data_IF_944508586869
#
_entry.id   IF_944508586869
#
_cell.length_a   1.000
_cell.length_b   1.000
_cell.length_c   1.000
_cell.angle_alpha   90.00
_cell.angle_beta   90.00
_cell.angle_gamma   90.00
#
_symmetry.space_group_name_H-M   'P 1'
#
loop_
_entity.id
_entity.type
_entity.pdbx_description
1 polymer ?
#
# COMPACT_ATOMS: atom_id res chain seq x y z
N UNK A 1 6.28 -41.46 -57.45
CA UNK A 1 5.80 -40.57 -57.61
C UNK A 1 5.67 -39.65 -56.24
N UNK A 2 7.03 -39.49 -55.97
CA UNK A 2 6.89 -38.66 -54.29
C UNK A 2 6.96 -37.62 -54.32
N UNK A 3 6.04 -37.31 -53.42
CA UNK A 3 6.63 -35.87 -53.32
C UNK A 3 6.89 -35.29 -51.93
N UNK A 4 7.99 -34.91 -52.10
CA UNK A 4 9.34 -34.29 -50.84
C UNK A 4 8.75 -33.06 -50.61
N UNK A 5 8.30 -32.62 -49.41
CA UNK A 5 7.89 -31.86 -48.54
C UNK A 5 9.37 -31.18 -47.72
N UNK A 6 10.12 -29.83 -48.11
CA UNK A 6 10.60 -29.20 -47.23
C UNK A 6 10.46 -29.07 -46.16
N UNK A 7 10.89 -29.04 -44.96
CA UNK A 7 10.73 -28.13 -43.85
C UNK A 7 11.85 -26.75 -43.47
N UNK A 8 11.34 -26.08 -43.83
CA UNK A 8 11.65 -25.10 -43.62
C UNK A 8 11.96 -24.61 -41.84
N UNK A 9 13.34 -24.79 -41.71
CA UNK A 9 13.72 -24.18 -40.08
C UNK A 9 13.55 -22.86 -39.84
N UNK A 10 12.39 -22.69 -38.76
CA UNK A 10 12.40 -21.31 -38.14
C UNK A 10 13.28 -21.50 -37.14
N UNK A 11 14.35 -20.83 -37.01
CA UNK A 11 14.71 -20.19 -35.75
C UNK A 11 13.96 -19.87 -34.14
N UNK A 12 14.07 -20.42 -33.51
CA UNK A 12 13.36 -20.69 -31.93
C UNK A 12 14.23 -19.24 -31.82
N UNK A 13 13.60 -17.61 -31.68
CA UNK A 13 14.01 -16.56 -30.83
C UNK A 13 13.72 -16.45 -29.65
N UNK A 14 14.62 -17.49 -28.44
CA UNK A 14 14.45 -17.56 -27.05
C UNK A 14 13.93 -15.63 -26.67
N UNK A 15 12.87 -15.57 -26.71
CA UNK A 15 12.51 -14.15 -26.04
C UNK A 15 12.43 -14.39 -24.59
N UNK A 16 13.65 -14.09 -23.61
CA UNK A 16 13.63 -14.50 -22.41
C UNK A 16 13.34 -13.15 -22.10
N UNK A 17 11.53 -13.19 -21.87
CA UNK A 17 10.79 -12.41 -21.05
C UNK A 17 11.49 -11.75 -19.55
N UNK A 18 12.51 -10.92 -19.37
CA UNK A 18 12.59 -10.56 -17.70
C UNK A 18 11.30 -10.35 -17.53
N UNK A 19 10.94 -10.69 -16.17
CA UNK A 19 9.64 -10.84 -15.36
C UNK A 19 9.82 -9.53 -14.48
N UNK A 20 9.44 -8.28 -15.54
CA UNK A 20 9.88 -6.98 -14.69
C UNK A 20 8.82 -6.90 -13.33
N UNK A 21 8.90 -6.98 -12.19
CA UNK A 21 8.08 -6.98 -11.10
C UNK A 21 7.41 -5.73 -11.34
N UNK A 22 5.48 -5.76 -11.86
CA UNK A 22 5.06 -4.95 -11.63
C UNK A 22 4.92 -4.24 -10.37
N UNK A 23 5.75 -3.14 -10.17
CA UNK A 23 5.83 -1.94 -9.11
C UNK A 23 4.45 -1.09 -9.24
N UNK A 24 3.41 -1.01 -8.49
CA UNK A 24 2.31 0.06 -8.34
C UNK A 24 2.71 0.95 -9.70
N UNK A 25 2.40 0.93 -10.72
CA UNK A 25 1.72 1.87 -11.69
C UNK A 25 1.41 3.07 -10.80
N UNK A 26 2.05 3.92 -10.02
CA UNK A 26 1.45 5.36 -9.90
C UNK A 26 1.98 5.79 -10.60
N UNK A 27 2.11 6.07 -12.00
CA UNK A 27 2.14 6.55 -13.39
C UNK A 27 0.87 7.11 -13.70
N UNK A 28 0.75 8.63 -13.30
CA UNK A 28 0.22 9.62 -14.07
C UNK A 28 -1.63 9.39 -13.67
N UNK A 29 -2.11 9.68 -13.00
CA UNK A 29 -2.70 10.07 -11.80
C UNK A 29 -3.03 11.87 -12.58
N UNK A 30 -3.22 12.08 -13.55
CA UNK A 30 -3.01 13.84 -13.70
C UNK A 30 -3.54 15.21 -13.02
N UNK A 31 -3.03 14.96 -12.12
CA UNK A 31 -2.36 16.26 -11.24
C UNK A 31 -2.90 17.32 -12.06
N UNK A 32 -3.60 18.18 -12.09
CA UNK A 32 -3.66 19.40 -13.01
C UNK A 32 -2.38 19.76 -12.43
N UNK A 33 -1.36 20.58 -13.74
CA UNK A 33 0.12 20.92 -13.80
C UNK A 33 -0.26 22.28 -12.73
N UNK A 34 0.95 22.41 -11.67
CA UNK A 34 0.96 23.64 -10.98
C UNK A 34 0.97 25.16 -11.35
N UNK A 35 1.33 25.07 -13.13
CA UNK A 35 1.67 26.13 -13.67
C UNK A 35 0.74 27.13 -13.59
N UNK A 36 0.19 28.48 -13.26
CA UNK A 36 -0.84 29.65 -13.39
C UNK A 36 -1.92 29.82 -12.09
N UNK A 37 -0.93 30.06 -11.08
CA UNK A 37 -2.45 31.14 -10.17
C UNK A 37 -1.17 32.13 -9.63
N UNK A 38 -1.30 32.90 -9.91
CA UNK A 38 -0.67 34.78 -9.48
C UNK A 38 -1.48 34.98 -7.97
N UNK A 39 -0.62 34.79 -7.31
CA UNK A 39 -1.43 35.25 -5.55
C UNK A 39 -2.36 36.44 -5.64
N UNK A 40 -3.71 36.07 -5.18
CA UNK A 40 -3.86 37.21 -4.48
C UNK A 40 -4.94 36.66 -3.03
N UNK A 41 -3.68 37.81 -1.88
CA UNK A 41 -3.87 37.19 -0.35
C UNK A 41 -5.28 38.11 -0.01
N UNK A 42 -6.03 37.07 0.55
CA UNK A 42 -7.01 37.89 2.21
C UNK A 42 -6.61 36.57 3.29
N UNK A 43 -6.64 37.72 4.01
CA UNK A 43 -6.92 37.14 5.27
C UNK A 43 -7.73 36.63 6.07
N UNK A 44 -7.26 35.16 6.36
CA UNK A 44 -8.43 34.55 7.23
C UNK A 44 -7.82 33.09 8.50
N UNK A 45 -7.98 33.79 9.45
CA UNK A 45 -6.79 32.68 10.59
C UNK A 45 -6.12 31.53 10.45
N UNK A 46 -4.87 31.81 10.31
CA UNK A 46 -3.95 30.77 10.24
C UNK A 46 -3.85 30.45 12.12
N UNK A 47 -3.94 29.48 12.21
CA UNK A 47 -3.44 28.98 13.48
C UNK A 47 -2.07 29.04 13.10
N UNK A 48 -1.00 29.55 14.14
CA UNK A 48 0.27 29.72 13.66
C UNK A 48 0.97 28.23 14.06
N UNK A 49 1.32 27.54 13.21
CA UNK A 49 2.24 25.93 13.49
C UNK A 49 3.61 26.80 13.39
N UNK A 50 4.03 28.15 12.92
CA UNK A 50 5.54 28.10 13.17
C UNK A 50 6.57 28.25 14.02
N UNK A 51 5.88 27.85 15.25
CA UNK A 51 7.15 28.15 16.23
C UNK A 51 6.82 26.55 17.15
N UNK A 52 6.96 25.35 16.86
CA UNK A 52 7.85 24.74 17.52
C UNK A 52 8.71 23.90 16.42
N UNK A 53 9.99 24.61 16.42
CA UNK A 53 11.31 23.86 16.09
C UNK A 53 11.07 22.67 16.82
N UNK A 54 10.51 21.18 16.78
CA UNK A 54 10.68 20.25 17.68
C UNK A 54 11.86 19.97 17.75
N UNK A 55 12.68 20.36 19.00
CA UNK A 55 14.01 19.78 19.03
C UNK A 55 13.87 18.02 18.79
N UNK A 56 15.08 17.40 18.45
CA UNK A 56 14.72 16.34 18.20
C UNK A 56 14.60 14.80 19.38
N UNK A 57 12.91 15.51 19.49
CA UNK A 57 12.06 14.14 19.97
C UNK A 57 11.64 13.23 19.57
N UNK A 58 11.77 11.87 19.81
CA UNK A 58 11.77 10.47 19.15
C UNK A 58 10.07 11.05 18.67
N UNK A 59 9.88 10.17 17.15
CA UNK A 59 8.71 10.12 17.07
C UNK A 59 7.66 9.12 17.94
N UNK A 60 8.10 8.30 18.58
CA UNK A 60 7.69 8.00 19.34
C UNK A 60 7.39 8.24 20.51
N UNK A 61 7.68 9.02 21.29
CA UNK A 61 6.94 9.89 22.23
C UNK A 61 6.21 11.11 21.99
N UNK A 62 5.94 10.87 20.55
CA UNK A 62 4.59 11.58 20.10
C UNK A 62 3.54 10.52 20.28
N UNK A 63 4.13 9.10 20.31
CA UNK A 63 2.69 8.22 20.03
C UNK A 63 2.59 7.86 21.34
N UNK A 64 3.55 8.19 22.63
CA UNK A 64 3.17 7.89 24.10
C UNK A 64 1.68 7.84 24.35
N UNK A 65 1.40 6.57 25.13
CA UNK A 65 0.41 6.32 25.24
C UNK A 65 -1.34 6.56 24.37
N UNK A 66 -0.73 6.32 23.14
CA UNK A 66 -1.99 5.97 22.44
C UNK A 66 -2.02 4.65 21.87
N UNK A 67 -3.41 4.72 21.07
CA UNK A 67 -3.10 2.94 20.74
C UNK A 67 -2.90 2.97 19.54
N UNK A 68 -2.88 3.73 18.41
CA UNK A 68 -2.38 3.98 17.17
C UNK A 68 -1.32 2.78 17.31
N UNK A 69 -1.25 1.49 16.48
CA UNK A 69 -0.15 0.85 16.17
C UNK A 69 0.34 1.69 14.95
N UNK A 70 2.09 1.16 14.78
CA UNK A 70 2.71 1.30 13.32
C UNK A 70 3.31 0.26 12.57
N UNK A 71 3.65 0.33 11.15
CA UNK A 71 3.93 -0.70 10.68
C UNK A 71 5.02 0.20 9.67
N UNK A 72 5.15 -0.85 8.23
CA UNK A 72 6.08 -0.51 7.18
C UNK A 72 5.85 -1.72 6.79
N UNK A 73 5.88 -1.27 4.94
CA UNK A 73 6.30 -2.16 3.89
C UNK A 73 6.98 -2.39 3.64
N UNK A 74 7.24 -3.72 3.00
CA UNK A 74 8.16 -4.21 2.32
C UNK A 74 8.24 -5.35 1.58
N UNK A 75 9.09 -5.43 0.61
CA UNK A 75 8.85 -6.21 -0.70
C UNK A 75 9.46 -7.16 -0.73
N UNK A 76 9.88 -8.16 0.31
CA UNK A 76 10.55 -9.42 0.21
C UNK A 76 10.87 -10.84 -0.77
N UNK A 77 9.89 -10.58 -1.44
CA UNK A 77 9.52 -11.55 -2.48
C UNK A 77 9.87 -11.11 -3.83
N UNK A 78 9.83 -9.68 -4.43
CA UNK A 78 10.40 -9.30 -5.46
C UNK A 78 11.26 -8.24 -5.85
N UNK A 79 11.81 -7.44 -4.79
CA UNK A 79 12.40 -6.18 -4.99
C UNK A 79 14.00 -6.91 -4.99
N UNK A 80 15.11 -6.27 -5.78
CA UNK A 80 16.39 -6.90 -5.51
C UNK A 80 17.04 -6.36 -4.27
N UNK A 81 16.52 -4.86 -3.56
CA UNK A 81 17.23 -4.70 -2.41
C UNK A 81 17.04 -5.74 -1.29
N UNK A 82 15.39 -6.47 -1.56
CA UNK A 82 15.90 -7.50 -0.39
C UNK A 82 16.28 -8.77 -0.38
N UNK A 83 16.93 -9.09 -1.75
CA UNK A 83 17.25 -10.33 -2.03
C UNK A 83 18.16 -11.02 -0.99
N UNK A 84 19.21 -9.43 -0.56
CA UNK A 84 20.34 -10.08 0.13
C UNK A 84 19.75 -10.19 1.60
N UNK A 85 18.79 -9.66 1.99
CA UNK A 85 18.45 -9.15 3.49
C UNK A 85 17.67 -10.69 4.22
N UNK A 86 18.02 -11.20 5.26
CA UNK A 86 17.31 -12.23 5.72
C UNK A 86 16.02 -12.19 6.45
N UNK A 87 15.22 -12.92 6.41
CA UNK A 87 14.25 -12.72 7.38
C UNK A 87 14.37 -12.05 8.66
N UNK A 88 15.36 -12.62 9.40
CA UNK A 88 15.87 -12.28 11.09
C UNK A 88 16.07 -10.50 10.77
N UNK A 89 16.63 -10.32 9.53
CA UNK A 89 17.25 -9.10 9.80
C UNK A 89 16.22 -8.08 9.33
N UNK A 90 15.12 -8.45 8.51
CA UNK A 90 14.17 -7.57 8.31
C UNK A 90 13.26 -7.28 9.09
N UNK A 91 12.56 -8.52 10.28
CA UNK A 91 11.71 -8.63 11.39
C UNK A 91 13.11 -7.36 12.16
N UNK A 92 14.33 -7.74 12.56
CA UNK A 92 14.69 -6.81 13.61
C UNK A 92 14.92 -5.21 13.08
N UNK A 93 14.63 -5.41 11.96
CA UNK A 93 15.05 -3.54 11.46
C UNK A 93 13.66 -2.75 11.67
N UNK A 94 12.13 -3.73 11.43
CA UNK A 94 10.88 -3.60 12.08
C UNK A 94 10.69 -3.11 13.60
N UNK A 95 11.01 -4.38 13.97
CA UNK A 95 11.33 -4.07 15.52
C UNK A 95 11.90 -2.80 16.17
N UNK A 96 13.51 -2.62 15.41
CA UNK A 96 14.22 -1.23 15.59
C UNK A 96 13.67 -0.36 15.30
N UNK A 97 12.62 0.00 14.80
CA UNK A 97 11.84 1.34 14.82
C UNK A 97 10.19 1.30 15.58
N UNK A 98 10.26 0.50 16.73
CA UNK A 98 9.50 0.18 17.57
C UNK A 98 7.94 0.03 16.60
N UNK A 99 8.40 -0.82 15.60
CA UNK A 99 6.89 -0.91 14.55
C UNK A 99 6.45 -2.71 15.18
N UNK A 100 4.98 -2.64 14.65
CA UNK A 100 4.39 -3.98 15.26
C UNK A 100 3.84 -4.82 13.96
N UNK A 101 3.40 -3.85 12.75
CA UNK A 101 3.05 -4.56 11.39
C UNK A 101 4.21 -4.52 10.47
N UNK A 102 4.51 -4.89 9.73
CA UNK A 102 5.08 -5.29 8.50
C UNK A 102 3.89 -6.12 7.69
N UNK A 103 3.36 -4.94 6.55
CA UNK A 103 2.95 -4.91 5.24
C UNK A 103 3.31 -5.96 4.17
N UNK A 104 3.21 -7.01 3.70
CA UNK A 104 4.15 -7.55 2.84
C UNK A 104 3.26 -8.02 1.46
N UNK A 105 3.56 -7.81 0.31
CA UNK A 105 2.84 -8.50 -0.88
C UNK A 105 3.58 -9.66 -1.12
N UNK A 106 2.36 -10.80 -1.58
CA UNK A 106 2.10 -12.13 -1.49
C UNK A 106 1.97 -12.19 -3.05
N UNK A 107 2.87 -12.92 -3.57
CA UNK A 107 2.61 -13.39 -5.11
C UNK A 107 2.19 -14.73 -4.68
N UNK A 108 0.82 -14.85 -4.82
CA UNK A 108 -0.24 -16.13 -5.29
C UNK A 108 -0.37 -16.26 -6.51
N UNK A 109 -0.94 -17.86 -6.84
CA UNK A 109 -1.31 -18.38 -7.77
C UNK A 109 -2.74 -17.85 -8.40
N UNK A 110 -3.90 -18.29 -8.95
CA UNK A 110 -5.00 -18.53 -9.12
C UNK A 110 -5.38 -19.56 -7.96
N UNK A 111 -4.83 -20.05 -7.51
CA UNK A 111 -5.13 -21.21 -6.38
C UNK A 111 -5.08 -21.42 -5.03
N UNK A 112 -3.93 -19.76 -4.96
CA UNK A 112 -4.30 -19.30 -3.59
C UNK A 112 -2.78 -20.02 -3.14
N UNK A 113 -1.91 -20.46 -3.92
CA UNK A 113 -0.84 -20.56 -3.47
C UNK A 113 0.28 -19.57 -3.35
N UNK A 114 1.37 -19.49 -2.57
CA UNK A 114 2.27 -18.40 -2.46
C UNK A 114 3.33 -19.01 -3.36
N UNK A 115 3.80 -17.64 -4.24
CA UNK A 115 4.58 -18.89 -5.46
C UNK A 115 6.26 -18.18 -5.22
N UNK A 116 6.63 -17.20 -4.32
CA UNK A 116 8.02 -17.67 -3.43
C UNK A 116 7.99 -18.32 -2.05
N UNK A 117 8.27 -19.83 -2.34
CA UNK A 117 8.06 -20.32 -0.49
C UNK A 117 9.36 -19.95 0.16
N UNK A 118 10.26 -19.99 -0.30
CA UNK A 118 11.86 -20.01 -0.11
C UNK A 118 12.03 -19.31 1.37
N UNK A 119 11.58 -17.72 1.28
CA UNK A 119 11.68 -16.74 2.45
C UNK A 119 10.57 -16.17 3.18
N UNK A 120 9.16 -17.16 2.16
CA UNK A 120 7.96 -16.85 3.38
C UNK A 120 7.51 -17.38 4.18
N UNK A 121 8.09 -18.44 4.79
CA UNK A 121 7.94 -19.37 5.72
C UNK A 121 9.12 -18.66 7.00
N UNK A 122 10.27 -18.65 6.72
CA UNK A 122 11.31 -17.78 7.42
C UNK A 122 10.84 -16.62 8.19
N UNK A 123 10.16 -15.65 7.10
CA UNK A 123 9.66 -14.80 7.61
C UNK A 123 8.51 -14.58 8.45
N UNK A 124 7.32 -15.78 8.46
CA UNK A 124 6.47 -15.66 8.92
C UNK A 124 7.02 -16.38 10.68
N UNK A 125 7.80 -17.13 10.57
CA UNK A 125 8.42 -17.41 11.59
C UNK A 125 9.54 -16.44 12.71
N UNK A 126 10.20 -16.06 12.11
CA UNK A 126 10.95 -14.68 12.47
C UNK A 126 9.91 -13.29 12.69
N UNK A 127 8.92 -13.37 12.43
CA UNK A 127 7.46 -12.67 12.96
C UNK A 127 6.92 -12.73 13.83
N UNK A 128 6.74 -13.93 13.85
CA UNK A 128 6.20 -14.57 15.22
C UNK A 128 7.06 -14.62 16.74
N UNK A 129 8.55 -14.87 16.15
CA UNK A 129 9.17 -15.13 17.16
C UNK A 129 9.49 -13.44 17.39
N UNK A 130 9.78 -12.52 16.75
CA UNK A 130 9.66 -10.80 17.17
C UNK A 130 8.68 -10.19 17.45
N UNK A 131 7.27 -10.88 17.64
CA UNK A 131 6.03 -10.51 18.13
C UNK A 131 5.99 -8.82 17.30
N UNK A 132 6.09 -9.28 15.31
CA UNK A 132 5.65 -8.61 14.55
C UNK A 132 4.61 -9.07 14.18
N UNK A 133 3.58 -8.37 13.73
CA UNK A 133 2.34 -8.94 12.62
C UNK A 133 2.54 -8.39 11.11
N UNK A 134 2.28 -9.75 10.52
CA UNK A 134 2.30 -9.86 9.56
C UNK A 134 1.18 -8.99 8.91
N UNK A 135 0.94 -8.40 7.58
CA UNK A 135 -0.15 -8.10 6.99
C UNK A 135 0.27 -8.45 5.40
N UNK A 136 -0.66 -9.76 5.40
CA UNK A 136 -0.28 -10.01 3.63
C UNK A 136 -1.30 -9.03 2.44
N UNK A 137 -0.65 -9.11 1.52
CA UNK A 137 -1.77 -8.29 0.94
C UNK A 137 -1.79 -9.42 -0.39
N UNK A 138 -2.99 -9.91 -0.48
CA UNK A 138 -3.52 -11.04 -1.04
C UNK A 138 -3.93 -10.84 -2.76
N UNK A 139 -3.58 -10.58 -3.59
CA UNK A 139 -4.22 -10.57 -5.30
C UNK A 139 -3.72 -11.08 -6.28
N UNK A 140 -4.24 -11.14 -7.16
CA UNK A 140 -3.98 -11.62 -8.42
C UNK A 140 -3.30 -10.26 -9.08
N UNK A 141 -2.50 -10.54 -9.81
CA UNK A 141 -1.48 -9.43 -10.53
C UNK A 141 -2.91 -9.12 -12.19
N UNK A 142 -3.27 -9.76 -12.29
CA UNK A 142 -4.08 -9.74 -13.53
C UNK A 142 -5.72 -10.11 -13.45
N UNK A 143 -6.76 -9.34 -13.57
CA UNK A 143 -8.04 -9.69 -13.23
C UNK A 143 -8.52 -9.62 -14.38
N UNK A 144 -9.12 -10.74 -14.79
CA UNK A 144 -9.77 -10.51 -16.50
C UNK A 144 -10.97 -9.54 -16.68
N UNK A 145 -11.01 -8.96 -16.64
CA UNK A 145 -12.63 -7.73 -17.25
C UNK A 145 -13.59 -8.76 -18.08
N UNK A 146 -13.02 -9.33 -18.76
CA UNK A 146 -14.11 -9.90 -19.67
C UNK A 146 -15.03 -11.14 -19.02
N UNK A 147 -14.41 -11.58 -17.69
CA UNK A 147 -15.24 -12.33 -16.68
C UNK A 147 -16.44 -12.31 -16.75
N UNK A 148 -17.66 -13.03 -16.45
CA UNK A 148 -18.64 -13.12 -15.87
C UNK A 148 -18.80 -12.76 -14.35
N UNK A 149 -19.31 -12.07 -13.65
CA UNK A 149 -19.47 -11.42 -12.09
C UNK A 149 -19.38 -12.92 -11.31
N UNK A 150 -20.33 -14.33 -12.01
CA UNK A 150 -19.68 -15.78 -11.44
C UNK A 150 -18.72 -15.64 -11.53
N UNK A 151 -18.22 -15.96 -12.56
CA UNK A 151 -16.36 -15.97 -12.96
C UNK A 151 -15.38 -15.59 -12.04
N UNK A 152 -15.54 -14.29 -11.55
CA UNK A 152 -14.99 -13.39 -11.30
C UNK A 152 -15.03 -13.90 -9.67
N UNK A 153 -16.51 -14.25 -8.98
CA UNK A 153 -16.61 -14.47 -7.63
C UNK A 153 -16.02 -16.22 -7.17
N UNK A 154 -16.21 -16.97 -8.36
CA UNK A 154 -15.74 -18.61 -8.11
C UNK A 154 -13.84 -18.50 -8.20
N UNK A 155 -13.58 -17.32 -8.69
CA UNK A 155 -12.10 -17.28 -8.90
C UNK A 155 -11.51 -16.73 -7.98
N UNK A 156 -12.05 -15.83 -6.89
CA UNK A 156 -11.88 -14.80 -5.75
C UNK A 156 -12.12 -16.10 -4.63
N UNK A 157 -13.14 -16.64 -4.40
CA UNK A 157 -13.65 -17.44 -3.60
C UNK A 157 -12.50 -18.54 -3.43
N UNK A 158 -11.84 -19.21 -4.26
CA UNK A 158 -11.25 -20.13 -4.59
C UNK A 158 -10.03 -19.95 -4.16
N UNK A 159 -9.33 -18.68 -4.13
CA UNK A 159 -8.38 -18.11 -4.33
C UNK A 159 -7.89 -17.89 -2.80
N UNK A 160 -9.26 -17.36 -2.00
CA UNK A 160 -8.66 -16.88 -0.70
C UNK A 160 -9.17 -18.24 0.04
N UNK A 161 -10.09 -18.98 0.03
CA UNK A 161 -10.36 -20.07 0.82
C UNK A 161 -9.11 -20.62 0.67
N UNK A 162 -8.54 -21.52 -0.06
CA UNK A 162 -7.44 -22.50 -0.52
C UNK A 162 -6.19 -21.26 0.13
N UNK A 163 -5.62 -19.85 0.09
CA UNK A 163 -4.92 -19.10 0.58
C UNK A 163 -5.19 -18.90 2.43
N UNK A 164 -6.46 -19.06 2.85
CA UNK A 164 -6.80 -19.18 4.26
C UNK A 164 -6.95 -20.54 4.84
N UNK A 165 -6.92 -21.36 4.00
CA UNK A 165 -6.89 -22.82 4.52
C UNK A 165 -5.37 -23.34 4.62
N UNK A 166 -4.30 -22.81 3.90
CA UNK A 166 -2.75 -22.89 3.76
C UNK A 166 -2.25 -22.25 5.07
N UNK A 167 -2.52 -21.13 5.21
CA UNK A 167 -1.76 -19.62 6.23
C UNK A 167 -2.70 -19.19 6.65
N UNK A 168 -3.89 -19.36 6.34
CA UNK A 168 -4.70 -18.49 7.99
C UNK A 168 -4.30 -18.48 9.51
N UNK A 169 -3.48 -19.58 9.63
CA UNK A 169 -2.90 -19.58 11.12
C UNK A 169 -1.67 -18.94 11.95
N UNK A 170 -1.74 -18.39 10.91
CA UNK A 170 -0.32 -16.56 10.75
C UNK A 170 -0.82 -15.49 10.83
N UNK A 171 -1.92 -15.18 10.34
CA UNK A 171 -3.01 -13.88 10.08
C UNK A 171 -4.24 -13.76 10.72
N UNK A 172 -4.38 -12.85 11.43
CA UNK A 172 -5.85 -11.70 11.73
C UNK A 172 -6.69 -11.36 10.60
N UNK A 173 -5.44 -10.17 10.00
CA UNK A 173 -5.70 -9.62 8.73
C UNK A 173 -5.26 -9.94 7.73
N UNK A 174 -6.41 -9.44 6.44
CA UNK A 174 -5.80 -9.74 4.71
C UNK A 174 -6.26 -8.57 4.01
N UNK A 175 -5.24 -8.15 3.57
CA UNK A 175 -5.31 -7.10 2.52
C UNK A 175 -5.55 -7.55 1.26
N UNK A 176 -7.01 -7.13 1.20
CA UNK A 176 -7.26 -7.76 -0.50
C UNK A 176 -7.12 -6.65 -1.50
N UNK A 177 -6.22 -7.54 -3.04
CA UNK A 177 -5.67 -6.60 -3.50
C UNK A 177 -5.06 -5.14 -3.07
N UNK A 178 -4.57 -4.50 -4.17
CA UNK A 178 -3.64 -3.38 -4.04
C UNK A 178 -4.04 -2.35 -4.90
N UNK A 179 -4.53 -1.58 -5.46
CA UNK A 179 -4.43 -0.34 -6.23
C UNK A 179 -5.58 -0.68 -7.34
N UNK A 180 -6.74 -1.61 -6.52
CA UNK A 180 -7.79 -2.13 -7.45
C UNK A 180 -8.83 -1.05 -8.99
N UNK A 181 -8.95 0.08 -7.68
CA UNK A 181 -9.51 0.72 -8.41
C UNK A 181 -8.77 1.88 -9.46
N UNK A 182 -7.93 2.01 -9.78
CA UNK A 182 -7.29 3.02 -10.32
C UNK A 182 -7.99 2.33 -11.91
N UNK A 183 -7.41 0.96 -11.88
CA UNK A 183 -8.13 0.18 -13.40
C UNK A 183 -9.82 0.67 -13.94
N UNK A 184 -10.59 1.18 -13.04
CA UNK A 184 -12.05 1.35 -12.91
C UNK A 184 -11.83 2.71 -13.13
N UNK A 185 -11.33 3.76 -12.90
CA UNK A 185 -11.44 4.75 -13.08
C UNK A 185 -12.03 5.63 -14.31
N UNK A 186 -12.80 6.09 -13.95
CA UNK A 186 -12.86 7.00 -15.60
C UNK A 186 -11.77 8.31 -15.84
N UNK A 187 -11.74 8.51 -17.59
CA UNK A 187 -10.73 9.92 -17.55
C UNK A 187 -11.22 10.99 -17.03
N UNK A 188 -10.40 11.98 -16.10
CA UNK A 188 -10.39 12.96 -15.40
C UNK A 188 -11.40 13.12 -14.45
N UNK A 189 -11.68 11.67 -13.51
CA UNK A 189 -12.58 11.77 -12.50
C UNK A 189 -11.82 12.16 -11.23
N UNK A 190 -12.02 12.17 -9.89
CA UNK A 190 -11.70 12.53 -9.01
C UNK A 190 -11.92 10.68 -7.74
N UNK A 191 -12.60 10.09 -8.59
CA UNK A 191 -13.21 8.88 -8.06
C UNK A 191 -14.10 8.92 -6.29
N UNK A 192 -14.41 10.25 -6.22
CA UNK A 192 -15.00 10.36 -4.81
C UNK A 192 -16.73 10.17 -4.95
N UNK A 193 -17.34 9.62 -6.59
CA UNK A 193 -18.56 9.04 -6.46
C UNK A 193 -18.22 8.10 -7.54
N UNK A 194 -19.33 7.17 -7.48
CA UNK A 194 -20.03 5.89 -8.18
C UNK A 194 -19.93 6.21 -9.74
N UNK A 195 -20.58 7.56 -9.99
CA UNK A 195 -20.33 7.79 -11.62
C UNK A 195 -19.04 8.15 -11.94
N UNK A 196 -18.00 7.92 -11.20
CA UNK A 196 -16.33 8.01 -11.51
C UNK A 196 -15.93 6.76 -12.35
N UNK A 197 -16.52 5.72 -12.17
CA UNK A 197 -16.13 4.19 -12.42
C UNK A 197 -17.03 3.65 -13.22
N UNK A 198 -15.73 2.78 -13.88
CA UNK A 198 -16.36 1.79 -14.87
C UNK A 198 -17.38 1.03 -14.17
N UNK A 199 -18.68 0.83 -14.44
CA UNK A 199 -19.66 -0.09 -13.87
C UNK A 199 -19.17 -1.43 -14.14
N UNK A 200 -18.81 -2.00 -15.60
CA UNK A 200 -18.71 -2.97 -16.23
C UNK A 200 -17.62 -3.82 -15.65
N UNK A 201 -16.40 -3.44 -15.64
CA UNK A 201 -15.34 -3.49 -14.55
C UNK A 201 -15.67 -3.44 -13.24
N UNK A 202 -16.29 -2.19 -12.76
CA UNK A 202 -16.19 -2.43 -11.34
C UNK A 202 -17.13 -3.37 -11.03
N UNK A 203 -18.17 -4.32 -11.43
CA UNK A 203 -18.76 -5.26 -10.91
C UNK A 203 -18.01 -6.62 -11.02
N UNK A 204 -17.27 -6.83 -12.36
CA UNK A 204 -16.34 -7.70 -12.17
C UNK A 204 -15.25 -8.03 -10.90
N UNK A 205 -14.53 -6.68 -10.95
CA UNK A 205 -13.92 -6.40 -9.14
C UNK A 205 -14.56 -6.87 -8.08
N UNK A 206 -15.80 -6.01 -7.99
CA UNK A 206 -16.53 -6.50 -7.06
C UNK A 206 -16.91 -7.78 -6.18
N UNK A 207 -16.98 -8.49 -7.44
CA UNK A 207 -17.54 -10.17 -7.35
C UNK A 207 -15.90 -10.85 -7.07
N UNK A 208 -15.40 -10.43 -7.51
CA UNK A 208 -13.89 -11.11 -6.98
C UNK A 208 -13.56 -10.78 -5.98
N UNK A 209 -13.55 -9.30 -5.37
CA UNK A 209 -13.02 -9.13 -3.90
C UNK A 209 -14.18 -10.07 -2.82
N UNK A 210 -15.49 -9.91 -3.45
CA UNK A 210 -16.70 -10.54 -2.56
C UNK A 210 -16.23 -12.02 -2.25
N UNK A 211 -16.11 -12.66 -3.16
CA UNK A 211 -15.58 -13.76 -3.47
C UNK A 211 -14.29 -14.09 -2.33
N UNK A 212 -13.44 -13.41 -2.59
CA UNK A 212 -11.99 -13.28 -1.69
C UNK A 212 -12.53 -13.26 -0.16
N UNK A 213 -13.34 -12.61 0.17
CA UNK A 213 -13.47 -12.08 1.36
C UNK A 213 -14.33 -13.15 1.90
N UNK A 214 -15.47 -13.71 1.15
CA UNK A 214 -16.51 -15.16 1.47
C UNK A 214 -15.21 -16.12 1.63
N UNK A 215 -14.22 -16.79 0.71
CA UNK A 215 -13.70 -17.50 0.28
C UNK A 215 -12.58 -17.68 1.64
N UNK A 216 -11.53 -16.75 2.43
CA UNK A 216 -10.97 -16.51 3.56
C UNK A 216 -12.04 -16.92 4.91
N UNK A 217 -13.01 -16.24 4.71
CA UNK A 217 -13.74 -16.34 5.89
C UNK A 217 -14.68 -17.50 6.14
N UNK A 218 -14.67 -18.56 5.21
CA UNK A 218 -14.85 -20.05 4.96
C UNK A 218 -14.29 -20.67 5.77
N UNK A 219 -12.62 -20.63 5.48
CA UNK A 219 -11.90 -21.10 5.94
C UNK A 219 -11.23 -21.04 7.22
N UNK A 220 -10.74 -19.13 7.67
CA UNK A 220 -10.60 -18.69 9.18
C UNK A 220 -11.78 -18.01 9.42
N UNK A 221 -12.89 -18.37 10.06
CA UNK A 221 -13.98 -17.61 10.25
C UNK A 221 -13.56 -16.34 11.58
N UNK A 222 -12.18 -16.14 11.84
CA UNK A 222 -12.05 -14.75 12.72
C UNK A 222 -11.14 -14.16 11.77
N UNK A 223 -11.25 -14.43 10.93
CA UNK A 223 -10.02 -13.60 10.06
C UNK A 223 -11.32 -11.97 9.76
N UNK A 224 -9.93 -10.73 9.72
CA UNK A 224 -10.92 -9.44 9.15
C UNK A 224 -9.69 -8.97 8.12
N UNK A 225 -11.09 -8.97 6.83
CA UNK A 225 -10.47 -8.04 5.62
C UNK A 225 -10.09 -6.63 5.89
N UNK A 226 -9.73 -6.26 4.49
CA UNK A 226 -9.46 -4.97 4.33
C UNK A 226 -9.52 -4.55 3.02
N UNK A 227 -10.06 -3.82 2.37
CA UNK A 227 -9.92 -3.42 0.72
C UNK A 227 -9.33 -1.66 1.29
N UNK A 228 -8.43 -1.52 -0.47
CA UNK A 228 -7.65 -0.52 0.00
C UNK A 228 -8.19 0.54 -1.02
N UNK A 229 -8.30 1.72 -0.85
CA UNK A 229 -8.03 2.86 -1.84
C UNK A 229 -6.91 3.82 -1.48
N UNK A 230 -6.71 4.67 -2.62
CA UNK A 230 -5.88 5.88 -2.22
C UNK A 230 -6.44 7.31 -2.85
N UNK A 231 -6.30 8.14 -2.51
CA UNK A 231 -6.21 10.05 -2.69
C UNK A 231 -7.32 10.22 -2.79
N UNK A 232 -8.53 10.60 -3.10
CA UNK A 232 -10.22 10.63 -3.10
C UNK A 232 -11.06 9.28 -3.61
N UNK A 233 -10.43 8.28 -3.31
CA UNK A 233 -11.48 7.20 -4.74
C UNK A 233 -12.02 6.12 -3.32
N UNK A 234 -12.21 7.67 -2.16
CA UNK A 234 -13.64 6.57 -1.49
C UNK A 234 -14.98 5.84 -2.17
N UNK A 235 -15.19 6.59 -2.95
CA UNK A 235 -16.09 6.25 -3.61
C UNK A 235 -16.51 4.83 -4.32
N UNK A 236 -14.97 3.67 -4.68
CA UNK A 236 -14.91 2.60 -4.54
C UNK A 236 -14.99 1.77 -3.64
N UNK A 237 -14.98 2.31 -2.35
CA UNK A 237 -15.06 1.72 -1.45
C UNK A 237 -16.50 1.55 -0.37
N UNK A 238 -17.03 2.57 -0.71
CA UNK A 238 -18.66 2.72 -0.73
C UNK A 238 -19.42 1.60 -1.39
N UNK A 239 -19.08 1.68 -2.79
CA UNK A 239 -19.34 1.02 -3.73
C UNK A 239 -19.80 -0.46 -3.73
N UNK A 240 -18.56 -1.04 -2.84
CA UNK A 240 -18.02 -2.00 -2.68
C UNK A 240 -18.74 -2.55 -1.71
N UNK A 241 -19.30 -1.66 -0.62
CA UNK A 241 -20.28 -1.95 0.26
C UNK A 241 -22.00 -2.15 -0.28
N UNK A 242 -21.84 -1.42 -1.02
CA UNK A 242 -23.69 -1.03 -1.77
C UNK A 242 -23.49 -2.88 -2.29
N UNK A 243 -22.82 -3.31 -3.13
CA UNK A 243 -22.45 -4.60 -3.82
C UNK A 243 -22.50 -5.50 -2.99
N UNK A 244 -21.95 -5.60 -1.43
CA UNK A 244 -22.51 -6.38 -0.84
C UNK A 244 -21.20 -6.92 -0.15
N UNK A 245 -19.83 -6.42 -0.75
CA UNK A 245 -18.63 -7.34 0.20
C UNK A 245 -18.44 -6.28 1.15
N UNK A 246 -18.36 -7.89 2.31
CA UNK A 246 -18.12 -7.19 3.96
C UNK A 246 -16.62 -7.12 4.46
N UNK A 247 -16.02 -6.71 3.80
CA UNK A 247 -14.60 -6.37 4.48
C UNK A 247 -14.92 -5.49 6.06
N UNK A 248 -13.98 -5.88 6.43
CA UNK A 248 -13.69 -5.28 8.14
C UNK A 248 -13.83 -4.08 8.58
N UNK A 249 -12.65 -3.93 7.36
CA UNK A 249 -11.43 -2.71 7.51
C UNK A 249 -11.37 -1.66 6.30
N UNK A 250 -11.38 -0.49 6.73
CA UNK A 250 -10.97 0.26 5.77
C UNK A 250 -9.28 0.79 5.77
N UNK A 251 -8.93 -0.24 4.24
CA UNK A 251 -7.37 0.42 3.99
C UNK A 251 -7.72 1.55 3.29
N UNK A 252 -6.45 2.45 4.08
CA UNK A 252 -5.99 3.55 2.80
C UNK A 252 -4.55 3.97 2.92
N UNK A 253 -4.56 4.76 1.56
CA UNK A 253 -2.89 5.14 0.93
C UNK A 253 -2.99 6.55 0.68
N UNK A 254 -1.88 7.54 1.42
CA UNK A 254 -1.98 8.72 1.76
C UNK A 254 -0.50 9.38 1.76
N UNK A 255 -0.16 10.21 0.95
CA UNK A 255 1.13 10.67 0.52
C UNK A 255 1.01 12.07 0.61
N UNK A 256 2.54 13.21 0.99
CA UNK A 256 2.53 14.32 1.30
C UNK A 256 1.87 15.25 -0.02
N UNK A 257 1.45 14.64 -1.12
CA UNK A 257 0.98 15.50 -2.23
C UNK A 257 -0.23 15.53 -2.25
N UNK A 258 -0.84 13.95 -1.61
CA UNK A 258 -2.65 14.09 -1.59
C UNK A 258 -2.42 15.16 -0.18
N UNK A 259 -1.99 14.85 0.81
CA UNK A 259 -2.21 16.02 1.94
C UNK A 259 -1.97 17.40 1.24
N UNK A 260 -1.24 17.37 0.77
CA UNK A 260 -1.34 19.12 0.20
C UNK A 260 -2.18 19.73 -0.45
N UNK A 261 -2.82 18.81 -1.71
CA UNK A 261 -3.81 18.94 -2.46
C UNK A 261 -5.45 18.73 -1.65
N UNK A 262 -5.40 17.92 -1.14
CA UNK A 262 -7.06 17.80 -0.56
C UNK A 262 -7.19 18.88 0.12
N UNK A 263 -7.18 20.06 1.15
CA UNK A 263 -7.72 21.10 1.39
C UNK A 263 -8.06 21.79 0.71
N UNK A 264 -7.21 22.03 -0.67
CA UNK A 264 -7.68 22.94 -1.91
C UNK A 264 -8.99 22.85 -2.68
N UNK A 265 -9.67 24.02 -3.14
CA UNK A 265 -10.84 23.67 -4.00
C UNK A 265 -10.01 22.84 -5.21
N UNK A 266 -11.35 22.12 -5.77
CA UNK A 266 -12.27 21.95 -5.34
C UNK A 266 -13.03 21.08 -4.51
N UNK A 267 -11.62 20.61 -3.78
CA UNK A 267 -11.90 19.07 -2.76
C UNK A 267 -12.55 19.39 -1.50
N UNK A 268 -11.67 20.52 -1.20
CA UNK A 268 -12.33 21.04 0.46
C UNK A 268 -12.14 20.10 1.72
N UNK A 269 -11.24 19.06 1.54
CA UNK A 269 -10.77 18.03 2.29
C UNK A 269 -9.74 18.17 3.49
N UNK A 270 -10.12 19.28 4.14
CA UNK A 270 -8.86 19.57 5.38
C UNK A 270 -8.18 18.23 5.78
N UNK A 271 -8.83 17.33 6.28
CA UNK A 271 -8.37 16.08 6.79
C UNK A 271 -9.21 14.28 6.59
N UNK A 272 -8.12 13.70 5.32
CA UNK A 272 -8.59 12.73 5.11
C UNK A 272 -9.18 11.89 6.17
N UNK A 273 -8.52 11.40 7.38
CA UNK A 273 -8.89 10.89 8.37
C UNK A 273 -10.09 11.30 9.10
N UNK A 274 -10.79 12.36 9.02
CA UNK A 274 -12.36 12.77 9.58
C UNK A 274 -13.16 12.60 8.70
N UNK A 275 -12.46 12.71 7.20
CA UNK A 275 -13.44 12.15 5.89
C UNK A 275 -13.87 11.29 5.87
N UNK A 276 -12.74 9.98 6.19
CA UNK A 276 -13.07 8.58 5.98
C UNK A 276 -13.93 8.09 7.38
N UNK A 277 -13.53 8.93 8.27
CA UNK A 277 -14.52 8.46 9.73
C UNK A 277 -15.94 8.99 9.40
N UNK A 278 -16.52 9.94 9.04
CA UNK A 278 -17.71 10.08 8.53
C UNK A 278 -18.17 9.27 7.60
N UNK A 279 -17.57 8.84 6.41
CA UNK A 279 -17.99 7.76 5.25
C UNK A 279 -18.22 6.45 5.77
N UNK A 280 -17.29 6.31 6.63
CA UNK A 280 -17.66 4.36 7.46
C UNK A 280 -17.41 4.58 8.67
N UNK A 281 -18.38 5.38 9.44
CA UNK A 281 -18.25 5.18 10.95
C UNK A 281 -17.75 4.29 11.71
N UNK A 282 -18.59 3.14 11.21
CA UNK A 282 -18.86 1.69 11.78
C UNK A 282 -17.47 0.76 11.61
N UNK A 283 -16.65 1.37 10.73
CA UNK A 283 -15.26 0.08 10.73
C UNK A 283 -14.10 0.78 10.87
N UNK A 284 -13.33 0.13 11.14
CA UNK A 284 -11.47 1.20 12.23
C UNK A 284 -10.88 0.93 10.81
N UNK A 285 -10.04 2.54 10.55
CA UNK A 285 -9.46 3.11 9.11
C UNK A 285 -7.90 2.32 9.65
N UNK A 286 -7.19 1.63 8.61
CA UNK A 286 -6.00 1.51 8.76
C UNK A 286 -4.87 2.32 7.53
N UNK A 287 -4.13 3.58 7.63
CA UNK A 287 -3.52 3.89 6.50
C UNK A 287 -2.30 2.64 6.44
N UNK A 288 -2.83 1.98 5.18
CA UNK A 288 -1.80 0.53 4.72
C UNK A 288 -0.80 1.06 3.89
N UNK A 289 -0.74 2.10 3.44
CA UNK A 289 0.62 3.15 3.26
C UNK A 289 0.27 4.56 2.98
N UNK A 290 1.88 5.20 3.54
CA UNK A 290 1.91 6.65 3.80
C UNK A 290 3.21 7.10 4.13
N UNK A 291 3.75 7.94 3.15
CA UNK A 291 4.90 8.61 2.73
C UNK A 291 5.30 9.89 2.18
N UNK A 292 6.10 10.68 2.13
CA UNK A 292 6.45 11.82 1.75
C UNK A 292 7.33 11.80 0.12
N UNK A 293 6.67 11.85 -0.81
CA UNK A 293 7.08 12.17 -2.08
C UNK A 293 7.93 13.00 -1.92
N UNK A 294 9.27 12.65 -2.55
CA UNK A 294 10.35 13.24 -2.76
C UNK A 294 10.36 14.40 -4.35
N UNK A 295 10.89 15.44 -3.52
CA UNK A 295 11.01 17.02 -4.61
C UNK A 295 12.19 16.82 -5.99
N UNK A 296 12.29 16.78 -7.07
CA UNK A 296 13.40 16.27 -7.71
C UNK A 296 14.03 18.04 -7.06
N UNK A 297 13.32 18.88 -6.91
CA UNK A 297 13.89 20.47 -7.13
C UNK A 297 14.67 20.62 -5.28
N UNK A 298 14.88 19.46 -4.98
CA UNK A 298 15.40 19.55 -3.29
C UNK A 298 16.38 18.65 -3.74
N UNK A 299 17.37 19.01 -2.49
CA UNK A 299 18.66 17.88 -2.52
C UNK A 299 18.12 16.66 -1.44
N UNK A 300 18.53 15.84 -1.29
CA UNK A 300 18.23 14.72 -0.56
C UNK A 300 18.14 14.72 1.03
N UNK A 301 19.17 15.74 1.43
CA UNK A 301 18.89 15.62 2.64
C UNK A 301 17.22 16.63 3.03
N UNK A 302 17.33 17.85 2.02
CA UNK A 302 15.69 18.37 2.52
C UNK A 302 14.89 17.51 2.25
N UNK A 303 14.94 16.52 1.18
CA UNK A 303 13.81 15.48 1.23
C UNK A 303 13.56 14.51 2.43
N UNK A 304 14.53 14.14 2.73
CA UNK A 304 14.93 13.76 4.06
C UNK A 304 14.37 14.33 5.23
N UNK A 305 14.43 15.48 5.75
CA UNK A 305 14.13 16.25 6.81
C UNK A 305 12.65 16.67 6.33
N UNK A 306 12.22 16.30 5.35
CA UNK A 306 10.89 16.37 4.68
C UNK A 306 9.80 15.52 4.87
N UNK A 307 10.68 14.27 4.48
CA UNK A 307 10.26 12.85 4.74
C UNK A 307 9.55 12.41 6.33
N UNK A 308 10.89 13.18 7.14
CA UNK A 308 10.48 12.98 9.15
C UNK A 308 9.48 13.70 9.20
N UNK A 309 9.45 14.85 8.89
CA UNK A 309 8.43 15.80 9.48
C UNK A 309 6.85 15.40 8.98
N UNK A 310 6.67 15.19 7.88
CA UNK A 310 5.54 14.49 7.40
C UNK A 310 5.03 13.17 7.89
N UNK A 311 5.50 11.91 8.18
CA UNK A 311 5.52 10.84 8.85
C UNK A 311 5.08 11.47 10.18
N UNK A 312 6.06 12.37 10.67
CA UNK A 312 5.30 12.90 12.29
C UNK A 312 4.06 13.44 12.23
N UNK A 313 4.14 14.54 11.63
CA UNK A 313 2.69 14.98 11.24
C UNK A 313 1.55 14.24 11.10
N UNK A 314 1.93 13.03 10.02
CA UNK A 314 0.60 12.61 9.70
C UNK A 314 0.39 11.34 10.81
N UNK A 315 1.75 10.92 11.63
CA UNK A 315 1.31 10.01 12.59
C UNK A 315 0.40 10.62 13.71
N UNK A 316 0.40 11.68 14.03
CA UNK A 316 -0.06 12.70 14.89
C UNK A 316 -1.51 12.84 15.03
N UNK A 317 -1.65 13.28 13.59
CA UNK A 317 -3.53 13.07 13.16
C UNK A 317 -3.85 11.97 13.08
N UNK A 318 -3.43 10.45 12.85
CA UNK A 318 -3.55 9.33 12.75
C UNK A 318 -4.21 9.53 14.19
N UNK A 319 -2.92 9.71 15.21
CA UNK A 319 -3.30 9.24 16.62
C UNK A 319 -4.46 10.08 17.37
N UNK A 320 -4.88 11.45 16.78
CA UNK A 320 -6.07 12.38 16.90
C UNK A 320 -7.56 11.83 16.54
N UNK A 321 -7.25 10.60 15.90
CA UNK A 321 -9.01 10.23 14.92
C UNK A 321 -8.73 8.65 15.97
N UNK A 322 -9.47 8.46 16.87
CA UNK A 322 -9.92 7.20 17.41
C UNK A 322 -10.46 6.05 16.85
N UNK A 323 -10.39 6.47 15.89
CA UNK A 323 -11.00 5.16 14.55
C UNK A 323 -9.92 4.48 13.60
N UNK A 324 -8.69 5.26 13.81
CA UNK A 324 -7.29 4.82 12.96
C UNK A 324 -6.65 4.34 13.84
N UNK A 325 -6.68 3.08 13.37
CA UNK A 325 -5.95 1.59 14.12
C UNK A 325 -4.39 1.62 13.93
N UNK A 326 -3.99 1.80 13.03
CA UNK A 326 -2.90 1.54 12.44
C UNK A 326 -2.44 2.43 11.18
N UNK A 327 -1.24 3.06 11.24
CA UNK A 327 -0.30 3.35 10.45
C UNK A 327 0.60 3.23 9.51
N UNK A 328 0.59 2.72 8.43
CA UNK A 328 1.75 1.73 8.35
C UNK A 328 2.72 2.83 7.03
N UNK A 329 3.83 2.83 7.41
CA UNK A 329 4.86 3.60 6.59
C UNK A 329 5.02 2.78 4.97
N UNK A 330 5.42 3.65 3.76
CA UNK A 330 5.74 3.02 2.61
C UNK A 330 6.87 3.64 2.46
N UNK A 331 8.45 3.40 2.81
CA UNK A 331 8.76 1.51 2.69
C UNK A 331 10.17 1.31 3.44
N UNK A 332 10.17 0.34 3.93
CA UNK A 332 11.79 -0.30 4.41
C UNK A 332 12.74 0.34 4.13
N UNK A 333 12.88 0.28 2.88
CA UNK A 333 14.40 0.21 1.68
C UNK A 333 13.98 0.85 0.54
N UNK A 334 14.57 1.40 0.55
CA UNK A 334 15.47 2.46 -1.11
C UNK A 334 14.74 1.31 -1.89
N UNK A 335 14.66 1.46 -3.42
CA UNK A 335 14.20 0.54 -4.52
C UNK A 335 15.13 1.30 -5.54
N UNK A 336 16.24 1.38 -5.47
CA UNK A 336 16.92 2.09 -6.74
C UNK A 336 16.91 2.37 -7.96
N UNK A 337 16.82 1.18 -8.42
CA UNK A 337 16.25 0.95 -9.81
C UNK A 337 15.15 1.20 -10.57
N UNK A 338 14.13 2.09 -9.45
CA UNK A 338 12.76 2.07 -9.92
C UNK A 338 12.81 3.52 -10.37
N UNK A 339 11.74 4.07 -10.26
CA UNK A 339 11.22 6.10 -10.44
C UNK A 339 12.05 6.43 -9.71
N UNK A 340 12.29 7.90 -10.05
CA UNK A 340 12.88 8.33 -8.89
C UNK A 340 12.01 8.44 -7.35
N UNK A 341 10.70 8.90 -7.58
CA UNK A 341 9.78 8.75 -6.31
C UNK A 341 9.67 7.39 -5.86
N UNK A 342 9.81 6.18 -6.30
CA UNK A 342 9.86 4.64 -5.72
C UNK A 342 11.72 4.75 -5.14
N UNK A 343 12.12 4.57 -6.13
CA UNK A 343 13.80 5.00 -5.75
C UNK A 343 14.01 5.62 -4.19
N UNK A 344 13.01 6.33 -3.33
CA UNK A 344 13.67 6.90 -2.16
C UNK A 344 12.64 7.37 -1.02
N UNK A 345 11.53 6.28 -1.40
CA UNK A 345 10.34 6.02 -0.22
C UNK A 345 10.52 4.97 1.36
N UNK A 346 11.90 4.65 0.86
CA UNK A 346 12.47 3.86 2.18
C UNK A 346 12.90 4.70 3.36
N UNK A 347 12.84 3.82 4.02
CA UNK A 347 13.42 4.86 5.61
C UNK A 347 14.95 4.70 5.86
N UNK A 348 15.32 3.49 5.34
CA UNK A 348 16.53 2.87 4.98
C UNK A 348 17.19 3.57 3.41
N UNK A 349 18.15 3.86 3.25
CA UNK A 349 18.67 4.39 2.17
C UNK A 349 20.25 3.27 1.93
N UNK A 350 20.43 2.67 0.85
CA UNK A 350 21.72 2.41 0.74
C UNK A 350 22.88 2.93 0.74
N UNK A 351 24.09 2.05 1.28
CA UNK A 351 25.38 3.41 1.29
C UNK A 351 26.06 2.48 -0.26
N UNK A 352 26.30 0.99 0.54
CA UNK A 352 26.75 0.34 -1.44
C UNK A 352 25.30 -0.17 -1.49
N UNK A 353 25.11 -0.16 -3.00
CA UNK A 353 23.91 -1.06 -3.89
C UNK A 353 24.31 -2.68 -3.37
N UNK A 354 22.81 -2.93 -2.54
CA UNK A 354 22.06 -4.30 -1.92
C UNK A 354 23.47 -4.82 -0.93
N UNK A 355 24.48 -4.02 -0.68
CA UNK A 355 24.85 -4.63 0.81
C UNK A 355 25.10 -3.89 1.92
N UNK A 356 25.23 -2.84 1.79
CA UNK A 356 24.87 -2.05 3.11
C UNK A 356 23.90 -0.79 2.74
N UNK A 357 23.14 -0.60 3.88
CA UNK A 357 22.34 0.59 4.16
C UNK A 357 22.18 1.09 5.82
N UNK A 358 21.91 2.16 5.75
CA UNK A 358 21.40 2.76 6.76
C UNK A 358 20.35 3.43 7.02
N UNK A 359 19.85 3.83 8.32
CA UNK A 359 18.91 4.85 8.39
C UNK A 359 19.38 6.38 7.92
N UNK A 360 17.70 6.63 6.84
CA UNK A 360 17.28 8.08 7.04
C UNK A 360 17.16 8.32 8.45
N UNK A 361 16.66 10.11 8.26
CA UNK A 361 16.33 10.44 9.71
C UNK A 361 14.92 10.36 9.73
N UNK A 362 14.37 9.97 9.12
CA UNK A 362 13.02 9.34 9.71
C UNK A 362 12.89 8.04 10.28
N UNK A 363 13.87 6.96 10.15
CA UNK A 363 14.10 5.89 10.49
C UNK A 363 14.54 5.87 12.00
N UNK A 364 15.23 7.02 12.16
CA UNK A 364 16.48 7.34 13.21
C UNK A 364 15.23 8.06 14.23
N UNK A 365 14.32 8.74 14.11
CA UNK A 365 13.56 9.48 14.59
C UNK A 365 12.22 8.43 15.43
N UNK A 366 12.57 7.33 14.74
CA UNK A 366 11.03 6.00 14.84
C UNK A 366 11.84 4.86 15.75
N UNK A 367 13.32 5.30 15.66
CA UNK A 367 13.84 4.21 16.81
C UNK A 367 13.22 4.13 18.44
N UNK A 368 13.24 3.35 19.28
CA UNK A 368 13.35 3.51 20.23
C UNK A 368 14.43 3.61 21.17
N UNK A 369 14.56 4.73 22.07
CA UNK A 369 15.27 5.10 22.72
C UNK A 369 15.99 3.91 24.30
#
# INVERSE_FOLDING_TARGET
MVKTYLFKKHGLMLCVTLLGLASCKKDDAILPSSDNLKAESTIGAAVDLSESAMSVGSIQSLLSGSTLQTGIVGHPFGSEPYKNISAATQIKLVKGMGMNWYRIGTLVTSTGEVTVPKLFNPLLEEAAAGNVNILPMVYLRTMDFNDTQQESYAKGKTLGANFAAKYGKYFTYYNLGNDLELDLLLPKTTGQSQAHYDRAKFNVTAAYLKGMDDGIKSKDPGAKTMIGAGWLHYGFLRMLEWYGVNYDVVAYQWYSDMENAAPKAPNNIPDITLKLSSLFPNKPIWFTEFNYRYKASYTLEQNEAAQKEFIANFLVKCRNNPQVKVAIAYELLDEPVKSFQESNYGLLKWVTPFTAFKNKISATALQLK
#
